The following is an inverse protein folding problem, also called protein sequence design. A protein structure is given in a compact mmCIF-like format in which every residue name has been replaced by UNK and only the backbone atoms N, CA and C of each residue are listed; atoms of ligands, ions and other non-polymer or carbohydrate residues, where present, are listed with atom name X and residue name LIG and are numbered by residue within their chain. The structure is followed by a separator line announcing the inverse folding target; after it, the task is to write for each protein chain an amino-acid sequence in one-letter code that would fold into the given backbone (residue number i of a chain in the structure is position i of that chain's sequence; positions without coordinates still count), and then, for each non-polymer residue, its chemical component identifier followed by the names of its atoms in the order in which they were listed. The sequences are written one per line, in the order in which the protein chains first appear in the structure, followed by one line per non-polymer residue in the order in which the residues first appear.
data_IF_936932057537
#
_entry.id   IF_936932057537
#
_cell.length_a   1.000
_cell.length_b   1.000
_cell.length_c   1.000
_cell.angle_alpha   90.00
_cell.angle_beta   90.00
_cell.angle_gamma   90.00
#
_symmetry.space_group_name_H-M   'P 1'
#
loop_
_entity.id
_entity.type
_entity.pdbx_description
1 polymer ?
#
# COMPACT_ATOMS: atom_id res chain seq x y z
N UNK A 1 35.37 47.68 5.53
CA UNK A 1 35.08 46.71 7.02
C UNK A 1 34.53 45.38 6.59
N UNK A 2 35.81 44.75 6.60
CA UNK A 2 35.32 43.54 6.63
C UNK A 2 33.94 42.08 7.97
N UNK A 3 33.30 42.03 7.98
CA UNK A 3 32.53 41.77 9.02
C UNK A 3 33.02 40.24 8.99
N UNK A 4 33.63 39.82 10.66
CA UNK A 4 34.14 38.87 11.06
C UNK A 4 33.21 37.39 10.61
N UNK A 5 33.34 36.61 9.97
CA UNK A 5 32.37 35.43 9.74
C UNK A 5 32.94 34.75 11.02
N UNK A 6 33.82 34.81 11.50
CA UNK A 6 34.17 33.93 13.11
C UNK A 6 33.05 33.67 13.91
N UNK A 7 32.29 34.45 14.40
CA UNK A 7 31.15 34.42 15.14
C UNK A 7 30.13 33.67 14.50
N UNK A 8 29.63 34.22 13.59
CA UNK A 8 28.58 32.91 12.57
C UNK A 8 28.89 31.75 12.74
N UNK A 9 30.10 31.36 12.42
CA UNK A 9 31.05 30.35 12.22
C UNK A 9 30.74 29.07 13.14
N UNK A 10 31.11 30.40 14.76
CA UNK A 10 31.28 29.49 15.73
C UNK A 10 29.27 28.72 16.35
N UNK A 11 28.78 30.21 16.05
CA UNK A 11 27.05 29.78 16.50
C UNK A 11 26.98 28.38 15.50
N UNK A 12 27.01 28.63 14.36
CA UNK A 12 26.79 27.42 13.47
C UNK A 12 27.44 25.80 14.24
N UNK A 13 28.82 25.63 14.15
CA UNK A 13 29.63 24.95 14.87
C UNK A 13 28.85 24.17 16.00
N UNK A 14 28.44 25.57 16.92
CA UNK A 14 27.44 25.02 18.28
C UNK A 14 26.50 24.42 18.23
N UNK A 15 25.78 25.42 17.16
CA UNK A 15 23.81 24.74 17.12
C UNK A 15 24.16 23.06 16.37
N UNK A 16 25.07 22.59 15.60
CA UNK A 16 25.25 21.85 14.52
C UNK A 16 25.61 20.50 15.99
N UNK A 17 26.79 21.23 17.17
CA UNK A 17 26.85 19.94 17.57
C UNK A 17 26.20 19.72 18.77
N UNK A 18 25.19 20.38 19.08
CA UNK A 18 23.92 20.23 19.93
C UNK A 18 23.39 19.44 19.55
N UNK A 19 22.89 19.30 18.53
CA UNK A 19 22.02 19.10 17.51
C UNK A 19 22.30 18.01 17.14
N UNK A 20 23.66 17.13 17.22
CA UNK A 20 24.02 16.10 16.51
C UNK A 20 24.07 15.39 18.10
N UNK A 21 24.30 15.79 19.49
CA UNK A 21 24.35 15.35 20.66
C UNK A 21 22.71 15.26 21.37
N UNK A 22 21.92 16.30 21.06
CA UNK A 22 20.43 15.53 20.86
C UNK A 22 20.16 14.59 20.33
N UNK A 23 20.90 14.23 18.86
CA UNK A 23 20.12 13.49 18.00
C UNK A 23 20.83 11.73 18.58
N UNK A 24 21.98 11.86 18.96
CA UNK A 24 22.84 10.65 19.81
C UNK A 24 22.54 10.41 20.91
N UNK A 25 22.36 11.42 21.94
CA UNK A 25 21.42 10.92 23.01
C UNK A 25 19.85 11.04 23.23
N UNK A 26 19.68 11.69 22.95
CA UNK A 26 17.95 12.03 23.45
C UNK A 26 17.02 11.71 22.75
N UNK A 27 17.05 10.69 21.44
CA UNK A 27 16.10 10.33 20.46
C UNK A 27 15.92 8.49 20.78
N UNK A 28 15.73 7.95 21.80
CA UNK A 28 14.94 7.14 21.90
C UNK A 28 13.76 6.78 21.43
N UNK A 29 13.86 6.74 19.89
CA UNK A 29 12.63 6.56 19.22
C UNK A 29 11.97 5.58 19.50
N UNK A 30 10.82 5.36 20.21
CA UNK A 30 9.78 4.34 20.66
C UNK A 30 9.13 3.94 19.09
N UNK A 31 9.75 2.53 18.90
CA UNK A 31 8.99 1.85 17.50
C UNK A 31 7.15 1.71 18.02
N UNK A 32 6.42 2.42 17.55
CA UNK A 32 4.86 2.00 17.85
C UNK A 32 4.79 1.04 16.72
N UNK A 33 4.48 -0.34 17.14
CA UNK A 33 4.37 -1.12 16.62
C UNK A 33 2.60 -1.24 15.91
N UNK A 34 1.77 0.14 16.71
CA UNK A 34 0.19 -0.18 16.60
C UNK A 34 -0.29 -0.05 15.41
N UNK A 35 -0.58 -0.79 14.18
CA UNK A 35 -0.64 -0.18 12.58
C UNK A 35 -2.21 0.51 12.86
N UNK A 36 -2.40 1.29 11.86
CA UNK A 36 -3.72 2.13 11.67
C UNK A 36 -4.57 1.20 10.87
N UNK A 37 -4.20 0.16 10.77
CA UNK A 37 -5.15 -0.43 9.78
C UNK A 37 -4.65 -2.30 9.82
N UNK A 38 -5.93 -2.96 10.37
CA UNK A 38 -6.26 -4.56 10.58
C UNK A 38 -5.10 -5.17 9.03
N UNK A 39 -4.28 -6.04 8.95
CA UNK A 39 -4.27 -6.64 8.52
C UNK A 39 -5.04 -8.07 7.85
N UNK A 40 -5.79 -7.99 7.67
CA UNK A 40 -7.18 -8.88 7.40
C UNK A 40 -7.79 -8.09 6.69
N UNK A 41 -8.50 -8.91 5.15
CA UNK A 41 -9.51 -7.89 4.22
C UNK A 41 -10.60 -8.89 4.60
N UNK A 42 -11.85 -8.35 4.78
CA UNK A 42 -12.84 -9.26 5.19
C UNK A 42 -13.47 -9.88 3.78
N UNK A 43 -13.76 -11.24 4.22
CA UNK A 43 -14.54 -12.09 2.63
C UNK A 43 -15.50 -11.13 2.09
N UNK A 44 -16.48 -10.78 3.24
CA UNK A 44 -17.79 -9.73 2.61
C UNK A 44 -17.61 -8.26 2.53
N UNK A 45 -18.11 -7.58 1.53
CA UNK A 45 -18.31 -6.48 1.42
C UNK A 45 -19.13 -5.88 1.03
N UNK A 46 -20.56 -6.06 1.38
CA UNK A 46 -22.00 -5.88 1.31
C UNK A 46 -22.16 -6.49 -0.62
N UNK A 47 -21.89 -6.14 -1.43
CA UNK A 47 -22.35 -6.19 -2.49
C UNK A 47 -20.93 -7.09 -3.67
N UNK A 48 -19.67 -7.14 -2.68
CA UNK A 48 -18.42 -7.60 -3.02
C UNK A 48 -18.14 -8.94 -2.22
N UNK A 49 -17.94 -10.44 -2.36
CA UNK A 49 -17.22 -11.16 -2.24
C UNK A 49 -15.83 -11.42 -2.82
N UNK A 50 -15.27 -11.23 -1.45
CA UNK A 50 -13.68 -11.35 -1.43
C UNK A 50 -12.85 -12.72 -1.07
N UNK A 51 -11.64 -13.24 -1.82
CA UNK A 51 -11.36 -14.07 -2.17
C UNK A 51 -9.83 -13.96 -1.54
N UNK A 52 -9.09 -13.94 -0.67
CA UNK A 52 -7.99 -13.72 -0.14
C UNK A 52 -7.21 -15.18 -1.07
N UNK A 53 -5.52 -13.83 -1.85
CA UNK A 53 -4.61 -14.56 -2.60
C UNK A 53 -3.52 -15.21 -1.72
N UNK A 54 -3.25 -16.51 -2.00
CA UNK A 54 -2.26 -17.16 -1.57
C UNK A 54 -1.00 -17.61 -2.37
N UNK A 55 -0.01 -17.67 -2.86
CA UNK A 55 1.46 -17.68 -3.83
C UNK A 55 2.18 -18.55 -3.57
N UNK A 56 2.11 -19.34 -4.60
CA UNK A 56 3.33 -20.53 -4.36
C UNK A 56 4.91 -20.13 -4.84
N UNK A 57 5.66 -20.22 -3.72
CA UNK A 57 7.35 -19.62 -4.63
C UNK A 57 8.16 -20.86 -4.68
N UNK A 58 7.85 -22.09 -4.94
CA UNK A 58 8.23 -23.16 -5.40
C UNK A 58 9.14 -23.05 -6.91
N UNK A 59 10.15 -22.97 -7.09
CA UNK A 59 10.57 -22.15 -8.65
C UNK A 59 10.17 -23.42 -9.67
N UNK A 60 10.42 -24.66 -9.28
CA UNK A 60 10.46 -26.08 -9.91
C UNK A 60 8.87 -26.34 -10.33
N UNK A 61 7.71 -26.14 -9.42
CA UNK A 61 6.79 -26.51 -10.12
C UNK A 61 6.10 -25.19 -10.02
N UNK A 62 5.64 -24.41 -9.43
CA UNK A 62 5.09 -23.16 -9.39
C UNK A 62 5.38 -21.80 -9.27
N UNK A 63 6.73 -21.10 -9.41
CA UNK A 63 7.09 -20.42 -9.60
C UNK A 63 8.44 -20.17 -10.88
N UNK A 64 8.25 -20.95 -11.78
CA UNK A 64 9.08 -20.62 -13.07
C UNK A 64 9.22 -19.72 -13.39
N UNK A 65 9.93 -18.77 -13.38
CA UNK A 65 10.50 -17.31 -14.40
C UNK A 65 9.72 -16.04 -13.58
N UNK A 66 9.77 -16.72 -12.06
CA UNK A 66 8.70 -15.76 -11.28
C UNK A 66 7.34 -15.57 -11.31
N UNK A 67 6.60 -16.43 -12.30
CA UNK A 67 5.57 -16.63 -12.55
C UNK A 67 4.91 -17.68 -11.71
N UNK A 68 4.57 -17.07 -10.08
CA UNK A 68 4.09 -17.60 -9.03
C UNK A 68 2.72 -18.00 -9.30
N UNK A 69 2.02 -19.02 -9.23
CA UNK A 69 0.92 -20.07 -9.02
C UNK A 69 0.61 -18.80 -7.63
N UNK A 70 -0.71 -18.92 -8.01
CA UNK A 70 -1.66 -18.19 -6.81
C UNK A 70 -3.29 -18.70 -6.85
N UNK A 71 -3.33 -19.03 -5.76
CA UNK A 71 -4.28 -19.57 -4.96
C UNK A 71 -5.75 -18.58 -4.68
N UNK A 72 -6.94 -19.18 -5.21
CA UNK A 72 -8.03 -18.42 -3.71
C UNK A 72 -7.91 -19.16 -3.04
N UNK A 73 -7.61 -19.02 -1.42
CA UNK A 73 -8.16 -19.31 -0.27
C UNK A 73 -9.90 -20.59 0.19
N UNK A 74 -10.36 -20.05 -0.70
CA UNK A 74 -11.46 -20.73 -0.65
C UNK A 74 -11.48 -22.18 -1.13
N UNK A 75 -10.91 -22.16 -2.16
CA UNK A 75 -10.27 -23.42 -3.18
C UNK A 75 -9.17 -24.14 -2.57
N UNK A 76 -8.37 -23.43 -1.72
CA UNK A 76 -7.75 -24.46 -0.68
C UNK A 76 -8.46 -25.26 0.33
N UNK A 77 -7.41 -26.73 0.60
CA UNK A 77 -8.21 -27.92 1.34
C UNK A 77 -7.50 -27.22 2.77
N UNK A 78 -6.17 -26.75 2.27
CA UNK A 78 -5.71 -26.12 3.63
C UNK A 78 -4.81 -25.33 3.18
N UNK A 79 -5.15 -23.87 3.75
CA UNK A 79 -5.00 -22.45 3.05
C UNK A 79 -3.51 -22.10 3.38
N UNK A 80 -2.87 -22.38 3.53
CA UNK A 80 -1.35 -22.47 3.25
C UNK A 80 -0.32 -23.14 2.99
N UNK A 81 -1.09 -24.69 2.03
CA UNK A 81 -0.10 -25.65 1.33
C UNK A 81 -0.95 -25.45 -0.24
N UNK A 82 -0.33 -25.70 -0.66
CA UNK A 82 0.01 -25.66 -2.60
C UNK A 82 -0.39 -26.99 -2.71
N UNK A 83 -1.64 -27.14 -3.45
CA UNK A 83 -2.29 -28.66 -3.96
C UNK A 83 -1.84 -28.90 -5.11
N UNK A 84 -0.36 -27.69 -5.62
CA UNK A 84 -0.01 -28.52 -6.68
C UNK A 84 1.16 -29.57 -6.01
N UNK A 85 2.07 -28.84 -5.49
CA UNK A 85 3.22 -29.28 -4.65
C UNK A 85 3.74 -29.76 -3.29
N UNK A 86 2.58 -29.36 -2.86
CA UNK A 86 2.79 -29.38 -0.74
C UNK A 86 3.75 -28.17 -0.05
N UNK A 87 4.16 -27.33 -1.11
CA UNK A 87 5.11 -26.50 -0.31
C UNK A 87 4.03 -25.52 0.24
N UNK A 88 4.50 -24.65 0.99
CA UNK A 88 3.84 -23.83 2.02
C UNK A 88 4.06 -22.37 0.90
N UNK A 89 2.40 -21.93 1.00
CA UNK A 89 2.00 -20.52 0.38
C UNK A 89 2.13 -19.67 1.15
N UNK A 90 2.09 -18.35 0.37
CA UNK A 90 3.00 -17.16 1.02
C UNK A 90 1.70 -16.11 0.61
N UNK A 91 1.53 -15.12 1.34
CA UNK A 91 0.56 -13.61 0.96
C UNK A 91 0.77 -12.77 0.20
N UNK A 92 2.00 -13.11 -0.09
CA UNK A 92 2.66 -12.15 -1.51
C UNK A 92 3.50 -12.92 -2.87
N UNK A 93 3.82 -12.42 -3.55
CA UNK A 93 4.25 -13.31 -4.98
C UNK A 93 5.75 -13.43 -4.60
N UNK A 94 6.86 -14.09 -5.01
CA UNK A 94 7.90 -14.63 -4.60
C UNK A 94 9.03 -13.17 -4.96
N UNK A 95 8.83 -12.63 -5.79
CA UNK A 95 9.49 -10.99 -6.19
C UNK A 95 9.31 -9.94 -5.53
N UNK A 96 7.89 -9.96 -4.67
CA UNK A 96 7.36 -8.97 -3.70
C UNK A 96 8.51 -9.51 -2.61
N UNK A 97 8.61 -10.84 -2.02
CA UNK A 97 9.40 -10.94 -0.89
C UNK A 97 10.44 -10.86 -0.85
N UNK A 98 10.74 -10.83 -2.21
CA UNK A 98 12.98 -10.86 -2.21
C UNK A 98 13.24 -9.32 -2.23
N UNK A 99 12.16 -8.34 -2.21
CA UNK A 99 12.66 -6.81 -2.78
C UNK A 99 12.11 -6.75 -1.37
N UNK A 100 11.19 -6.76 -0.72
CA UNK A 100 10.93 -6.12 0.80
C UNK A 100 11.17 -6.38 1.73
N UNK A 101 11.66 -5.81 3.16
CA UNK A 101 12.45 -6.12 4.45
C UNK A 101 11.37 -7.33 4.80
N UNK A 102 12.05 -8.32 5.24
CA UNK A 102 11.32 -9.16 6.22
C UNK A 102 10.34 -9.50 7.07
N UNK A 103 9.96 -8.28 7.97
CA UNK A 103 9.55 -7.60 8.70
C UNK A 103 8.17 -6.65 7.74
N UNK A 104 8.24 -6.60 6.45
CA UNK A 104 6.89 -6.45 6.01
C UNK A 104 5.81 -7.22 6.13
N UNK A 105 4.45 -7.08 6.09
CA UNK A 105 3.36 -7.88 6.09
C UNK A 105 2.66 -6.98 4.90
N UNK A 106 1.97 -8.35 4.16
CA UNK A 106 1.19 -7.79 2.87
C UNK A 106 -0.43 -9.23 3.12
N UNK A 107 -1.01 -8.70 2.66
CA UNK A 107 -2.27 -9.56 2.24
C UNK A 107 -2.87 -9.08 0.96
N UNK A 108 -3.42 -9.66 -0.18
CA UNK A 108 -4.07 -9.49 -1.25
C UNK A 108 -4.99 -10.65 -1.38
N UNK A 109 -6.27 -9.84 -1.84
CA UNK A 109 -7.60 -10.18 -2.32
C UNK A 109 -8.13 -10.17 -3.54
N UNK A 110 -8.85 -10.71 -4.24
CA UNK A 110 -10.08 -10.66 -5.20
C UNK A 110 -11.28 -10.46 -4.92
N UNK A 111 -11.85 -9.26 -5.00
CA UNK A 111 -13.10 -9.04 -4.78
C UNK A 111 -14.24 -8.79 -6.26
N UNK A 112 -15.03 -9.75 -6.08
CA UNK A 112 -16.27 -9.74 -7.34
C UNK A 112 -17.46 -9.57 -6.98
N UNK A 113 -18.21 -8.47 -7.85
CA UNK A 113 -19.50 -8.29 -7.56
C UNK A 113 -20.63 -9.00 -8.53
N UNK A 114 -21.67 -9.44 -8.49
CA UNK A 114 -22.79 -9.30 -9.09
C UNK A 114 -22.48 -9.30 -10.64
N UNK A 115 -22.61 -8.07 -10.91
CA UNK A 115 -22.18 -7.95 -11.94
C UNK A 115 -20.90 -8.45 -12.89
N UNK A 116 -20.26 -9.27 -12.40
CA UNK A 116 -19.19 -9.77 -12.59
C UNK A 116 -17.41 -9.02 -12.87
N UNK A 117 -17.71 -7.25 -12.52
CA UNK A 117 -16.79 -6.48 -11.86
C UNK A 117 -15.49 -7.37 -10.91
N UNK A 118 -14.31 -7.03 -11.17
CA UNK A 118 -13.13 -7.60 -9.98
C UNK A 118 -12.22 -6.43 -10.29
N UNK A 119 -11.72 -6.31 -8.96
CA UNK A 119 -11.11 -6.12 -7.89
C UNK A 119 -10.14 -6.65 -7.23
N UNK A 120 -9.06 -6.41 -7.51
CA UNK A 120 -7.94 -6.20 -6.57
C UNK A 120 -7.57 -5.64 -5.42
N UNK A 121 -7.42 -6.27 -4.41
CA UNK A 121 -6.88 -4.93 -3.10
C UNK A 121 -5.89 -5.89 -2.48
N UNK A 122 -5.16 -5.24 -2.09
CA UNK A 122 -3.81 -5.20 -1.19
C UNK A 122 -3.39 -4.16 -0.26
N UNK A 123 -3.46 -4.66 1.19
CA UNK A 123 -2.73 -3.83 2.18
C UNK A 123 -1.20 -4.49 2.47
N UNK A 124 -0.50 -3.39 2.40
CA UNK A 124 1.05 -3.90 2.74
C UNK A 124 1.48 -3.08 3.39
N UNK A 125 1.70 -3.33 4.79
CA UNK A 125 2.41 -2.47 6.15
C UNK A 125 3.76 -2.74 6.46
N UNK A 126 4.10 -1.32 6.23
CA UNK A 126 5.96 -1.02 6.28
C UNK A 126 6.20 -1.76 7.65
N UNK A 127 7.64 -2.57 7.66
CA UNK A 127 8.31 -2.93 8.38
C UNK A 127 9.07 -2.07 9.00
N UNK A 128 10.05 -2.42 10.29
CA UNK A 128 10.83 -1.05 10.73
C UNK A 128 11.76 -0.44 10.17
N UNK A 129 12.29 -0.91 8.82
CA UNK A 129 12.64 -0.44 7.46
C UNK A 129 11.91 0.50 6.43
N UNK A 130 12.20 1.48 6.70
CA UNK A 130 11.35 3.02 5.53
C UNK A 130 11.21 2.63 4.15
N UNK A 131 11.72 1.42 3.12
CA UNK A 131 12.01 1.35 1.95
C UNK A 131 11.22 0.18 1.87
N UNK A 132 10.16 -0.49 2.43
CA UNK A 132 8.76 -1.38 2.73
C UNK A 132 7.64 -0.96 2.01
N UNK A 133 7.42 0.59 1.87
CA UNK A 133 7.12 0.91 0.72
C UNK A 133 7.29 2.20 0.31
N UNK A 134 7.44 2.38 -1.13
CA UNK A 134 8.16 3.21 -2.34
C UNK A 134 7.01 3.73 -3.15
N UNK A 135 7.10 4.98 -4.08
CA UNK A 135 5.64 5.07 -4.97
C UNK A 135 5.36 3.86 -5.34
N UNK A 136 4.11 4.16 -6.24
CA UNK A 136 3.28 2.87 -7.00
C UNK A 136 4.19 3.13 -8.59
N UNK A 137 4.48 4.11 -8.81
CA UNK A 137 4.77 4.77 -10.04
C UNK A 137 5.78 4.07 -10.56
N UNK A 138 7.18 3.43 -9.82
CA UNK A 138 8.16 2.72 -9.46
C UNK A 138 7.85 1.19 -10.39
N UNK A 139 6.72 0.30 -9.37
CA UNK A 139 6.52 -0.71 -9.84
C UNK A 139 5.59 -1.14 -10.48
N UNK A 140 4.80 -0.12 -10.81
CA UNK A 140 3.81 -0.52 -11.59
C UNK A 140 4.73 -0.04 -13.19
N UNK A 141 5.36 0.57 -13.42
CA UNK A 141 6.56 0.57 -14.78
C UNK A 141 7.36 -0.27 -14.58
N UNK A 142 7.99 -0.74 -13.20
CA UNK A 142 8.82 -2.25 -13.78
C UNK A 142 7.92 -3.33 -14.10
N UNK A 143 7.17 -3.36 -13.88
CA UNK A 143 5.77 -4.36 -14.29
C UNK A 143 5.63 -4.61 -15.58
N UNK A 144 5.61 -3.76 -15.98
CA UNK A 144 5.46 -3.06 -17.95
C UNK A 144 4.47 -2.26 -18.13
N UNK A 145 3.90 -1.26 -17.51
CA UNK A 145 2.68 -1.13 -17.42
C UNK A 145 3.22 0.64 -17.67
N UNK A 146 1.89 0.96 -18.71
CA UNK A 146 2.16 2.65 -19.34
C UNK A 146 1.67 3.16 -18.07
N UNK A 147 2.10 4.63 -17.79
CA UNK A 147 1.17 5.52 -16.92
C UNK A 147 0.54 6.34 -17.85
N UNK A 148 -1.02 6.15 -17.67
CA UNK A 148 -1.71 6.87 -19.02
C UNK A 148 -2.08 8.86 -17.90
N UNK A 149 -2.00 8.91 -17.06
CA UNK A 149 -2.49 9.95 -15.99
C UNK A 149 -2.58 10.00 -14.76
N UNK A 150 -2.87 10.70 -13.69
CA UNK A 150 -3.12 10.02 -12.23
C UNK A 150 -3.60 11.46 -11.92
N UNK A 151 -4.20 11.10 -10.50
CA UNK A 151 -5.20 12.15 -10.43
C UNK A 151 -5.94 11.61 -8.86
N UNK A 152 -6.96 12.73 -7.77
CA UNK A 152 -7.18 12.46 -6.60
C UNK A 152 -8.13 12.02 -6.87
N UNK A 153 -9.02 11.05 -6.45
CA UNK A 153 -10.68 10.72 -6.35
C UNK A 153 -10.75 11.12 -4.72
N UNK A 154 -11.93 11.68 -4.47
CA UNK A 154 -12.92 12.11 -3.91
C UNK A 154 -13.70 10.95 -3.12
N UNK A 155 -13.33 9.72 -1.93
CA UNK A 155 -14.56 8.84 -1.69
C UNK A 155 -15.32 9.03 -0.67
N UNK A 156 -16.85 9.19 -0.70
CA UNK A 156 -17.40 9.96 0.19
C UNK A 156 -17.60 9.17 1.64
N UNK A 157 -17.05 9.12 2.80
CA UNK A 157 -16.82 8.21 3.73
C UNK A 157 -18.37 8.63 4.55
N UNK A 158 -19.37 7.82 5.05
CA UNK A 158 -20.63 7.98 5.73
C UNK A 158 -19.72 7.90 7.12
N UNK A 159 -20.55 9.67 7.75
CA UNK A 159 -19.67 10.21 9.09
C UNK A 159 -18.54 10.75 9.42
N UNK A 160 -17.79 11.04 8.48
CA UNK A 160 -16.67 11.96 8.28
C UNK A 160 -16.54 12.81 6.82
N UNK A 161 -15.35 13.71 6.91
CA UNK A 161 -15.18 14.20 5.48
C UNK A 161 -14.59 12.72 4.31
N UNK A 162 -14.87 13.12 3.36
CA UNK A 162 -14.93 12.00 2.20
C UNK A 162 -12.86 11.26 2.52
N UNK A 163 -12.60 10.43 2.06
CA UNK A 163 -11.43 10.06 1.67
C UNK A 163 -10.52 10.20 0.30
N UNK A 164 -9.91 10.97 0.44
CA UNK A 164 -8.98 11.44 -0.74
C UNK A 164 -7.85 10.32 -1.31
N UNK A 165 -8.54 9.70 -1.87
CA UNK A 165 -7.47 8.24 -3.43
C UNK A 165 -6.59 8.24 -4.24
N UNK A 166 -5.48 8.29 -4.14
CA UNK A 166 -4.55 8.69 -5.91
C UNK A 166 -5.05 7.45 -6.56
N UNK A 167 -5.34 8.07 -7.90
CA UNK A 167 -5.87 6.51 -8.59
C UNK A 167 -4.97 7.36 -9.89
N UNK A 168 -4.00 5.89 -10.47
CA UNK A 168 -3.21 6.12 -11.98
C UNK A 168 -4.19 5.39 -12.83
N UNK A 169 -4.11 5.59 -14.15
CA UNK A 169 -4.97 5.28 -14.67
C UNK A 169 -3.32 4.11 -16.00
N UNK A 170 -3.66 2.82 -16.04
CA UNK A 170 -2.69 2.22 -16.56
C UNK A 170 -2.84 1.50 -18.04
N UNK A 171 -2.30 1.57 -18.62
CA UNK A 171 -2.28 0.48 -20.39
C UNK A 171 -1.03 -0.46 -20.00
N UNK A 172 -1.28 -1.24 -20.65
CA UNK A 172 -0.37 -2.34 -21.06
C UNK A 172 -0.82 -3.14 -22.44
N UNK A 173 0.34 -3.38 -23.14
CA UNK A 173 -0.10 -3.91 -24.58
C UNK A 173 0.41 -5.51 -24.55
N UNK A 174 -0.69 -6.31 -24.98
CA UNK A 174 -0.16 -7.66 -24.62
C UNK A 174 -0.33 -7.86 -26.47
N UNK A 175 0.51 -8.89 -26.93
CA UNK A 175 0.82 -9.81 -27.74
C UNK A 175 -0.02 -11.10 -27.93
N UNK A 176 -1.35 -11.44 -28.59
CA UNK A 176 -2.18 -12.22 -29.09
C UNK A 176 -1.89 -12.77 -30.42
N UNK A 177 -2.40 -13.88 -30.32
CA UNK A 177 -2.14 -14.36 -32.07
C UNK A 177 -3.11 -13.74 -33.03
N UNK A 178 -4.14 -12.84 -32.01
CA UNK A 178 -4.74 -11.85 -33.36
C UNK A 178 -4.20 -10.29 -33.66
N UNK A 179 -2.65 -10.08 -32.83
CA UNK A 179 -2.06 -9.11 -33.04
C UNK A 179 -1.51 -8.43 -31.34
N UNK A 180 -1.69 -7.23 -31.60
CA UNK A 180 -1.36 -5.90 -30.21
C UNK A 180 -2.89 -5.85 -29.91
N UNK A 181 -3.34 -6.36 -28.36
CA UNK A 181 -4.43 -5.42 -27.99
C UNK A 181 -3.79 -4.82 -26.52
N UNK A 182 -4.45 -3.71 -26.13
CA UNK A 182 -4.45 -2.96 -25.55
C UNK A 182 -5.00 -3.68 -24.32
N UNK A 183 -4.25 -3.52 -22.64
CA UNK A 183 -5.29 -3.35 -22.02
C UNK A 183 -5.32 -2.50 -21.08
N UNK A 184 -6.42 -1.61 -20.34
CA UNK A 184 -6.46 -0.82 -19.27
C UNK A 184 -7.01 -1.13 -18.51
N UNK A 185 -6.15 -0.29 -17.49
CA UNK A 185 -5.93 -0.97 -15.72
C UNK A 185 -6.27 0.31 -15.15
N UNK A 186 -6.58 0.59 -14.24
CA UNK A 186 -6.66 1.41 -12.82
C UNK A 186 -5.99 0.74 -11.32
N UNK A 187 -5.07 1.90 -10.69
CA UNK A 187 -4.19 1.51 -9.66
C UNK A 187 -4.40 2.48 -8.97
N UNK A 188 -5.91 2.39 -7.57
CA UNK A 188 -6.36 3.16 -6.57
C UNK A 188 -5.62 3.27 -5.51
N UNK A 189 -4.77 4.00 -4.68
CA UNK A 189 -4.13 3.87 -3.73
C UNK A 189 -4.21 5.05 -2.60
N UNK A 190 -3.89 4.86 -0.93
CA UNK A 190 -3.67 5.67 -0.47
C UNK A 190 -2.75 4.93 0.86
N UNK A 191 -2.43 6.06 1.77
CA UNK A 191 -1.43 5.49 2.85
C UNK A 191 -2.21 5.53 4.22
N UNK A 192 -2.25 5.01 4.98
CA UNK A 192 -2.84 5.05 6.38
C UNK A 192 -1.74 4.76 7.45
N UNK A 193 -1.14 5.88 8.18
CA UNK A 193 -0.72 5.76 9.67
C UNK A 193 -1.62 6.07 10.93
N UNK A 194 -1.38 5.39 11.66
CA UNK A 194 -1.72 6.22 13.21
C UNK A 194 -2.92 7.04 13.53
N UNK A 195 -2.04 8.37 12.63
CA UNK A 195 -3.19 9.46 13.00
C UNK A 195 -3.44 10.43 12.01
N UNK A 196 -2.80 9.94 10.58
CA UNK A 196 -2.99 10.44 9.55
C UNK A 196 -3.01 9.30 8.25
N UNK A 197 -4.03 9.97 7.16
CA UNK A 197 -4.00 9.32 5.69
C UNK A 197 -3.89 10.10 4.82
N UNK A 198 -3.28 9.76 3.67
CA UNK A 198 -2.99 10.73 2.42
C UNK A 198 -2.64 9.86 1.38
N UNK A 199 -3.26 10.33 0.38
CA UNK A 199 -2.80 10.11 -1.07
C UNK A 199 -1.20 10.01 -1.34
N UNK A 200 -0.66 10.90 -0.75
CA UNK A 200 0.56 11.82 -1.06
C UNK A 200 1.79 10.87 -0.51
N UNK A 201 2.78 10.31 -1.08
CA UNK A 201 3.72 10.14 -0.49
C UNK A 201 4.67 10.82 0.12
N UNK A 202 4.98 12.41 -0.66
CA UNK A 202 5.82 13.20 0.48
C UNK A 202 5.07 13.35 1.68
N UNK A 203 4.14 13.78 1.63
CA UNK A 203 2.96 13.96 3.20
C UNK A 203 3.45 13.10 4.23
N UNK A 204 3.38 11.69 3.39
CA UNK A 204 3.75 10.28 4.51
C UNK A 204 4.68 10.25 5.06
N UNK A 205 5.90 10.95 4.09
CA UNK A 205 7.49 11.12 4.24
C UNK A 205 7.70 12.43 5.45
N UNK A 206 6.62 13.26 5.07
CA UNK A 206 6.94 14.58 6.29
C UNK A 206 6.57 13.82 7.41
N UNK A 207 5.29 13.23 7.86
CA UNK A 207 4.47 12.59 8.53
C UNK A 207 5.87 12.00 9.77
N UNK A 208 6.24 10.89 8.74
CA UNK A 208 7.49 10.05 8.96
C UNK A 208 8.08 10.75 9.93
N UNK A 209 9.01 11.75 9.40
CA UNK A 209 9.71 12.62 10.02
C UNK A 209 9.49 13.62 11.31
N UNK A 210 8.41 13.87 10.76
CA UNK A 210 7.46 14.88 12.16
C UNK A 210 7.17 13.97 13.46
N UNK A 211 6.68 12.92 13.12
CA UNK A 211 6.45 12.17 14.31
C UNK A 211 7.58 12.01 15.36
N UNK A 212 8.36 11.34 14.34
CA UNK A 212 10.19 10.84 15.29
C UNK A 212 10.59 12.36 15.41
N UNK A 213 11.02 13.03 14.98
CA UNK A 213 11.77 14.48 15.50
C UNK A 213 10.85 15.03 16.77
N UNK A 214 9.66 15.26 16.92
CA UNK A 214 8.90 15.51 17.62
C UNK A 214 8.11 15.26 18.32
N UNK A 215 7.81 13.97 18.62
CA UNK A 215 6.84 12.82 19.24
C UNK A 215 7.87 11.64 20.00
N UNK A 216 8.74 11.86 19.16
CA UNK A 216 10.03 10.70 19.06
C UNK A 216 9.34 9.24 19.14
N UNK A 217 7.88 8.92 17.99
CA UNK A 217 7.64 8.07 17.67
C UNK A 217 7.86 7.28 16.83
N UNK A 218 7.99 6.45 16.19
CA UNK A 218 7.77 5.52 14.72
C UNK A 218 7.19 4.92 14.56
N UNK A 219 5.95 5.40 14.05
CA UNK A 219 4.84 4.66 13.26
C UNK A 219 4.62 3.77 12.10
N UNK A 220 4.38 2.77 12.17
CA UNK A 220 4.39 2.03 11.21
C UNK A 220 2.99 2.47 10.21
N UNK A 221 3.42 2.15 8.89
CA UNK A 221 2.48 3.05 8.04
C UNK A 221 1.67 1.55 6.88
N UNK A 222 0.44 1.60 6.55
CA UNK A 222 0.14 0.92 5.80
C UNK A 222 0.15 1.85 4.33
N UNK A 223 -0.03 0.75 3.37
CA UNK A 223 -0.34 1.48 1.61
C UNK A 223 -1.74 0.37 1.55
N UNK A 224 -2.74 0.64 0.97
CA UNK A 224 -3.96 0.26 0.46
C UNK A 224 -3.83 0.46 -0.87
N UNK A 225 -4.13 -0.56 -1.74
CA UNK A 225 -4.45 -0.47 -3.49
C UNK A 225 -5.58 -1.44 -3.33
N UNK A 226 -6.17 -0.71 -4.55
CA UNK A 226 -7.29 -1.22 -5.43
C UNK A 226 -6.76 -1.00 -6.71
N UNK A 227 -7.23 -2.09 -7.33
CA UNK A 227 -6.70 -2.33 -8.83
C UNK A 227 -8.22 -2.99 -9.75
N UNK A 228 -8.31 -2.74 -11.04
CA UNK A 228 -9.11 -2.87 -11.25
C UNK A 228 -8.80 -3.02 -13.02
N UNK A 229 -9.96 -3.71 -14.03
CA UNK A 229 -10.20 -3.43 -15.63
C UNK A 229 -10.76 -1.94 -15.54
N UNK A 230 -10.39 -1.49 -16.46
CA UNK A 230 -11.14 0.07 -17.11
C UNK A 230 -11.71 0.01 -18.94
N UNK A 231 -12.15 1.04 -19.41
CA UNK A 231 -12.49 1.28 -20.09
C UNK A 231 -11.33 1.94 -20.60
N UNK A 232 -10.90 2.27 -22.09
CA UNK A 232 -9.31 2.67 -22.70
C UNK A 232 -10.00 4.67 -22.10
N UNK A 233 -11.31 5.19 -22.39
CA UNK A 233 -11.66 6.29 -21.87
C UNK A 233 -13.10 6.06 -21.35
N UNK A 234 -13.35 7.29 -20.25
CA UNK A 234 -14.75 7.65 -19.82
C UNK A 234 -13.91 6.93 -17.87
N UNK A 235 -14.80 6.86 -17.30
CA UNK A 235 -14.85 7.30 -15.62
C UNK A 235 -15.82 6.17 -14.90
N UNK A 236 -16.49 4.92 -15.61
CA UNK A 236 -17.27 4.01 -15.49
C UNK A 236 -16.49 2.97 -14.14
N UNK A 237 -15.56 2.93 -14.06
CA UNK A 237 -15.09 2.29 -13.03
C UNK A 237 -14.76 2.95 -11.92
N UNK A 238 -15.14 4.44 -11.76
CA UNK A 238 -15.01 5.07 -10.30
C UNK A 238 -16.02 5.09 -9.77
N UNK A 239 -17.48 4.21 -10.54
CA UNK A 239 -18.55 3.92 -9.43
C UNK A 239 -18.32 2.58 -8.38
N UNK A 240 -17.80 1.63 -9.25
CA UNK A 240 -17.42 0.46 -8.32
C UNK A 240 -16.45 0.68 -7.60
N UNK A 241 -15.53 1.17 -8.11
CA UNK A 241 -14.29 1.86 -6.63
C UNK A 241 -14.71 2.48 -6.30
N UNK A 242 -15.31 3.68 -6.11
CA UNK A 242 -15.98 4.34 -4.80
C UNK A 242 -16.64 3.33 -4.34
N UNK A 243 -17.68 2.84 -4.41
CA UNK A 243 -18.49 1.61 -3.78
C UNK A 243 -18.06 0.77 -2.90
N UNK A 244 -16.84 0.23 -3.45
CA UNK A 244 -16.02 -0.33 -3.01
C UNK A 244 -15.15 0.02 -1.80
N UNK A 245 -14.44 0.97 -1.81
CA UNK A 245 -13.74 1.60 -0.86
C UNK A 245 -14.66 2.11 0.18
N UNK A 246 -16.11 2.50 -0.05
CA UNK A 246 -16.78 3.02 1.35
C UNK A 246 -17.14 1.53 1.71
N UNK A 247 -17.34 0.77 1.39
CA UNK A 247 -18.31 -0.33 2.30
C UNK A 247 -16.86 -1.15 2.79
N UNK A 248 -15.62 -1.08 2.31
CA UNK A 248 -14.47 -2.01 2.41
C UNK A 248 -13.68 -1.08 4.01
N UNK A 249 -13.72 0.18 3.79
CA UNK A 249 -12.71 1.37 4.79
C UNK A 249 -13.24 0.90 6.46
N UNK A 250 -14.11 0.76 6.57
CA UNK A 250 -14.24 0.99 7.95
C UNK A 250 -14.17 -0.57 8.75
N UNK A 251 -13.77 -1.69 7.89
CA UNK A 251 -13.62 -2.88 7.82
C UNK A 251 -12.13 -2.96 8.34
N UNK A 252 -10.97 -2.47 7.28
CA UNK A 252 -9.85 -2.50 7.12
C UNK A 252 -9.02 -1.63 8.56
N UNK A 253 -9.98 -0.69 9.66
CA UNK A 253 -9.20 0.38 10.37
C UNK A 253 -9.41 -0.77 11.73
N UNK A 254 -8.13 -0.34 12.39
CA UNK A 254 -7.93 -0.42 13.44
C UNK A 254 -9.00 0.21 14.67
N UNK A 255 -9.45 0.24 15.69
CA UNK A 255 -10.36 0.47 16.80
C UNK A 255 -9.81 1.97 16.91
N UNK A 256 -8.56 2.21 17.41
CA UNK A 256 -7.95 3.66 17.48
C UNK A 256 -7.71 4.46 16.29
N UNK A 257 -7.80 3.80 14.64
CA UNK A 257 -7.60 4.59 14.03
C UNK A 257 -9.34 5.24 13.33
N UNK A 258 -9.96 3.92 13.81
CA UNK A 258 -11.57 4.70 13.29
C UNK A 258 -12.09 5.12 14.66
N UNK A 259 -11.41 5.80 15.70
CA UNK A 259 -11.95 6.51 16.53
C UNK A 259 -11.35 8.44 16.33
N UNK A 260 -10.34 8.16 15.72
CA UNK A 260 -10.08 9.56 15.12
C UNK A 260 -10.38 9.44 13.54
N UNK A 261 -10.31 8.90 12.75
CA UNK A 261 -11.22 8.57 11.61
C UNK A 261 -13.18 9.41 11.55
N UNK A 262 -13.49 8.89 12.44
CA UNK A 262 -15.16 9.17 12.77
C UNK A 262 -15.39 10.38 13.77
N UNK A 263 -14.26 10.59 14.94
CA UNK A 263 -14.32 11.37 16.00
C UNK A 263 -15.36 11.02 17.14
N UNK A 264 -15.34 9.31 17.01
CA UNK A 264 -15.81 8.59 18.39
C UNK A 264 -14.84 8.76 19.59
#
# INVERSE_FOLDING_TARGET
MEKSLFKPFLTVVILMTVAVFALAFTVGVELDFVPGVKMELPQEVKNWHGNQLKFCHNPDACAKDYRDASFYVSELEIPDICPKCGATLYNMARAEKEQLPEDTEFVKSAYTNAAGTRLFTSIVLSGTARDSIHRPQRCLKGQGNTLDGEYNLEVPIEGRDPLTVRVIKTSRTFRTEEGEKPYYSFYAYWFVGQDHETPSHYARMFWLAWDRVVRSKANRWAYIAVQGEREAEGTAYEKDLISFIQEMYPYILTESMRKKAYGD
#
